data_IF_009568012437
#
_entry.id   IF_009568012437
#
_cell.length_a   1.000
_cell.length_b   1.000
_cell.length_c   1.000
_cell.angle_alpha   90.00
_cell.angle_beta   90.00
_cell.angle_gamma   90.00
#
_symmetry.space_group_name_H-M   'P 1'
#
loop_
_entity.id
_entity.type
_entity.pdbx_description
1 polymer ?
#
# COMPACT_ATOMS: atom_id res chain seq x y z
N UNK A 1 9.92 -18.48 4.48
CA UNK A 1 10.09 -17.34 4.35
C UNK A 1 9.17 -16.10 4.94
N UNK A 2 9.26 -15.27 5.64
CA UNK A 2 8.35 -14.46 6.40
C UNK A 2 7.54 -13.59 5.24
N UNK A 3 6.55 -13.57 4.82
CA UNK A 3 6.00 -13.18 3.85
C UNK A 3 4.66 -11.61 4.56
N UNK A 4 4.99 -10.59 3.44
CA UNK A 4 3.66 -9.50 3.92
C UNK A 4 3.10 -9.13 2.83
N UNK A 5 1.42 -9.15 2.90
CA UNK A 5 0.46 -9.28 1.97
C UNK A 5 -0.32 -8.30 2.52
N UNK A 6 -1.01 -7.39 1.42
CA UNK A 6 -2.36 -6.54 1.27
C UNK A 6 -3.52 -7.55 1.53
N UNK A 7 -4.32 -7.11 2.15
CA UNK A 7 -5.79 -8.16 2.26
C UNK A 7 -6.58 -6.50 2.12
N UNK A 8 -7.68 -6.60 1.24
CA UNK A 8 -8.68 -6.19 1.40
C UNK A 8 -9.92 -6.05 2.26
N UNK A 9 -10.73 -5.95 2.89
CA UNK A 9 -10.75 -6.31 4.57
C UNK A 9 -12.45 -5.99 3.98
N UNK A 10 -12.93 -5.24 2.90
CA UNK A 10 -14.51 -4.86 3.03
C UNK A 10 -13.86 -4.33 1.20
N UNK A 11 -15.32 -4.73 0.64
CA UNK A 11 -15.64 -3.93 -0.83
C UNK A 11 -15.11 -2.55 -0.61
N UNK A 12 -15.31 -1.69 -0.01
CA UNK A 12 -15.50 0.14 -0.09
C UNK A 12 -14.29 0.23 -0.76
N UNK A 13 -12.80 -0.31 -0.69
CA UNK A 13 -11.49 0.26 -1.43
C UNK A 13 -11.43 -0.17 -2.71
N UNK A 14 -12.16 -1.13 -2.89
CA UNK A 14 -12.03 -1.77 -4.47
C UNK A 14 -13.21 -0.95 -5.11
N UNK A 15 -14.36 -0.48 -5.04
CA UNK A 15 -15.43 0.36 -5.05
C UNK A 15 -14.78 1.82 -5.51
N UNK A 16 -14.15 2.39 -4.17
CA UNK A 16 -13.63 3.80 -4.30
C UNK A 16 -12.53 4.08 -5.54
N UNK A 17 -11.93 2.79 -5.46
CA UNK A 17 -10.52 3.27 -6.44
C UNK A 17 -11.09 2.85 -8.03
N UNK A 18 -11.82 2.02 -7.87
CA UNK A 18 -12.63 1.67 -9.54
C UNK A 18 -13.21 2.88 -9.64
N UNK A 19 -14.26 3.76 -8.95
CA UNK A 19 -14.75 5.03 -9.36
C UNK A 19 -13.76 6.06 -9.35
N UNK A 20 -12.54 6.18 -8.89
CA UNK A 20 -11.69 7.23 -9.06
C UNK A 20 -10.74 6.79 -10.67
N UNK A 21 -10.81 5.58 -11.39
CA UNK A 21 -10.28 4.78 -12.80
C UNK A 21 -8.87 4.63 -11.70
N UNK A 22 -8.54 4.35 -10.92
CA UNK A 22 -7.33 3.87 -9.94
C UNK A 22 -7.15 3.21 -9.28
N UNK A 23 -7.47 1.89 -9.75
CA UNK A 23 -7.20 0.16 -8.91
C UNK A 23 -5.87 0.01 -9.24
N UNK A 24 -5.08 0.57 -10.25
CA UNK A 24 -3.83 0.40 -10.36
C UNK A 24 -3.06 0.66 -9.24
N UNK A 25 -3.27 1.97 -8.83
CA UNK A 25 -2.60 2.29 -7.15
C UNK A 25 -2.20 1.17 -6.28
N UNK A 26 -3.09 -0.16 -6.29
CA UNK A 26 -3.14 -1.30 -5.56
C UNK A 26 -1.63 -2.02 -6.04
N UNK A 27 -1.43 -1.57 -7.19
CA UNK A 27 0.37 -2.62 -7.90
C UNK A 27 1.25 -1.69 -7.50
N UNK A 28 1.44 -0.44 -7.32
CA UNK A 28 2.63 0.37 -7.64
C UNK A 28 3.22 -0.18 -5.78
N UNK A 29 2.88 -0.99 -4.59
CA UNK A 29 3.36 -0.74 -4.00
C UNK A 29 4.10 -2.80 -4.15
N UNK A 30 5.15 -3.86 -3.42
CA UNK A 30 5.48 -4.65 -4.06
C UNK A 30 4.81 -6.13 -3.47
N UNK A 31 3.61 -6.02 -2.49
CA UNK A 31 3.36 -7.05 -1.84
C UNK A 31 2.13 -7.57 -2.69
N UNK A 32 2.20 -8.80 -2.52
CA UNK A 32 0.55 -9.54 -2.82
C UNK A 32 -0.63 -8.99 -2.66
N UNK A 33 -1.56 -8.99 -3.56
CA UNK A 33 -2.91 -8.46 -2.95
C UNK A 33 -3.77 -9.64 -2.83
N UNK A 34 -4.77 -9.84 -1.59
CA UNK A 34 -5.69 -11.10 -1.59
C UNK A 34 -6.41 -10.32 -1.57
N UNK A 35 -7.35 -10.92 -1.89
CA UNK A 35 -8.98 -10.20 -1.92
C UNK A 35 -10.11 -11.67 -1.70
N UNK A 36 -10.65 -11.69 -0.53
CA UNK A 36 -11.26 -12.49 0.33
C UNK A 36 -12.26 -12.62 -0.52
N UNK A 37 -12.87 -14.11 -1.14
CA UNK A 37 -14.08 -14.25 -1.70
C UNK A 37 -15.43 -13.64 -1.89
N UNK A 38 -16.21 -13.29 -0.53
CA UNK A 38 -17.05 -12.41 -0.28
C UNK A 38 -16.69 -11.18 -0.28
N UNK A 39 -15.88 -10.65 -0.40
CA UNK A 39 -15.49 -9.21 -0.72
C UNK A 39 -15.48 -8.97 -2.39
N UNK A 40 -14.91 -9.73 -2.81
CA UNK A 40 -14.89 -9.95 -4.36
C UNK A 40 -16.01 -9.89 -4.61
N UNK A 41 -17.34 -10.57 -4.46
CA UNK A 41 -18.81 -11.02 -4.62
C UNK A 41 -19.47 -9.47 -4.48
N UNK A 42 -19.13 -8.76 -3.41
CA UNK A 42 -19.77 -7.81 -3.01
C UNK A 42 -18.95 -6.97 -4.19
N UNK A 43 -17.61 -6.57 -4.39
CA UNK A 43 -17.25 -5.34 -4.95
C UNK A 43 -17.19 -5.63 -6.59
N UNK A 44 -17.41 -6.81 -7.20
CA UNK A 44 -17.34 -6.80 -8.40
C UNK A 44 -18.52 -7.28 -9.21
N UNK A 45 -19.76 -6.90 -8.65
CA UNK A 45 -21.12 -6.94 -9.40
C UNK A 45 -20.92 -6.77 -10.53
N UNK A 46 -21.52 -7.40 -11.60
CA UNK A 46 -21.65 -7.12 -12.44
C UNK A 46 -23.14 -6.08 -13.37
N UNK A 47 -23.62 -5.93 -12.50
CA UNK A 47 -24.88 -4.80 -12.91
C UNK A 47 -24.10 -3.25 -12.81
N UNK A 48 -23.26 -3.22 -11.92
CA UNK A 48 -22.47 -2.25 -12.02
C UNK A 48 -21.15 -1.55 -12.59
N UNK A 49 -20.89 -0.48 -13.40
CA UNK A 49 -19.75 -0.63 -14.44
C UNK A 49 -18.36 -0.38 -13.80
N UNK A 50 -18.29 0.09 -12.21
CA UNK A 50 -17.33 -0.12 -11.52
C UNK A 50 -16.96 -1.54 -10.90
N UNK A 51 -18.15 -2.43 -10.82
CA UNK A 51 -17.68 -3.77 -10.38
C UNK A 51 -17.30 -4.48 -11.45
N UNK A 52 -17.78 -4.24 -12.86
CA UNK A 52 -17.15 -4.83 -14.47
C UNK A 52 -15.53 -4.21 -14.51
N UNK A 53 -15.59 -3.06 -14.05
CA UNK A 53 -13.95 -2.78 -14.10
C UNK A 53 -12.98 -3.64 -12.86
N UNK A 54 -13.60 -3.59 -12.24
CA UNK A 54 -12.51 -4.00 -10.88
C UNK A 54 -12.44 -6.07 -11.27
N UNK A 55 -13.82 -6.55 -11.93
CA UNK A 55 -13.34 -8.22 -12.60
C UNK A 55 -12.93 -7.85 -13.34
N UNK A 56 -12.49 -7.07 -14.41
CA UNK A 56 -11.71 -7.02 -15.76
C UNK A 56 -9.77 -6.91 -15.02
N UNK A 57 -9.88 -5.95 -14.00
CA UNK A 57 -8.58 -5.42 -13.37
C UNK A 57 -8.46 -7.06 -12.69
N UNK A 58 -8.56 -7.61 -12.06
CA UNK A 58 -8.47 -8.81 -11.36
C UNK A 58 -7.85 -9.85 -12.21
N UNK A 59 -8.95 -9.98 -13.54
CA UNK A 59 -8.64 -10.87 -14.34
C UNK A 59 -7.24 -10.68 -14.71
N UNK A 60 -7.06 -9.78 -15.02
CA UNK A 60 -5.73 -8.80 -15.98
C UNK A 60 -4.70 -9.17 -15.17
N UNK A 61 -4.95 -8.96 -13.40
CA UNK A 61 -3.29 -8.94 -12.55
C UNK A 61 -3.36 -9.90 -12.09
N UNK A 62 -3.60 -11.14 -12.18
CA UNK A 62 -3.42 -12.30 -11.22
C UNK A 62 -1.85 -12.91 -11.03
N UNK A 63 -1.12 -12.29 -11.38
CA UNK A 63 0.45 -12.30 -11.33
C UNK A 63 0.39 -11.82 -9.79
N UNK A 64 0.06 -10.55 -9.13
CA UNK A 64 -0.20 -10.17 -8.16
C UNK A 64 -1.48 -9.81 -7.11
N UNK A 65 -2.50 -10.10 -7.95
CA UNK A 65 -4.14 -9.86 -7.43
C UNK A 65 -4.65 -11.40 -7.82
N UNK A 66 -4.50 -11.88 -6.07
CA UNK A 66 -5.48 -13.05 -5.80
C UNK A 66 -6.95 -13.33 -4.95
N UNK A 67 -7.95 -14.15 -5.89
CA UNK A 67 -8.92 -14.05 -4.34
C UNK A 67 -8.21 -15.32 -3.94
N UNK A 68 -9.21 -15.45 -2.86
CA UNK A 68 -8.80 -16.11 -1.44
C UNK A 68 -10.43 -16.92 -1.01
N UNK A 69 -10.10 -18.33 -1.18
CA UNK A 69 -11.82 -19.25 -0.74
C UNK A 69 -11.71 -18.89 0.57
N UNK A 70 -12.94 -18.72 1.26
CA UNK A 70 -13.38 -18.71 2.64
C UNK A 70 -14.84 -19.59 3.11
N UNK A 71 -14.85 -19.77 3.87
CA UNK A 71 -15.86 -20.56 4.93
C UNK A 71 -17.38 -19.30 4.72
N UNK A 72 -17.07 -18.41 5.18
CA UNK A 72 -17.94 -17.01 4.62
C UNK A 72 -18.04 -16.61 3.49
N UNK A 73 -17.73 -17.12 2.73
CA UNK A 73 -17.64 -16.65 1.29
C UNK A 73 -18.89 -18.32 0.91
N UNK A 74 -18.63 -19.37 0.94
CA UNK A 74 -19.93 -20.36 0.77
C UNK A 74 -21.10 -20.35 1.68
N UNK A 75 -20.99 -19.48 2.62
CA UNK A 75 -22.06 -19.16 3.33
C UNK A 75 -22.39 -18.35 2.68
N UNK A 76 -21.65 -17.20 1.70
CA UNK A 76 -22.67 -16.29 1.15
C UNK A 76 -23.22 -16.84 -0.25
N UNK A 77 -22.64 -17.91 -0.67
CA UNK A 77 -23.40 -18.25 -1.93
C UNK A 77 -24.48 -19.43 -1.44
N UNK A 78 -24.71 -19.88 -0.36
CA UNK A 78 -26.09 -20.82 0.08
C UNK A 78 -26.70 -19.89 0.03
N UNK A 79 -26.80 -18.53 1.29
CA UNK A 79 -27.40 -17.39 1.52
C UNK A 79 -28.27 -16.84 0.13
N UNK A 80 -27.49 -16.54 -0.74
CA UNK A 80 -28.12 -16.20 -1.86
C UNK A 80 -29.09 -17.23 -2.99
N UNK A 81 -28.18 -17.96 -2.98
CA UNK A 81 -28.92 -19.70 -3.51
C UNK A 81 -30.65 -19.44 -2.85
N UNK A 82 -30.68 -19.34 -1.41
CA UNK A 82 -32.05 -19.10 -0.97
C UNK A 82 -32.40 -17.91 -0.74
N UNK A 83 -32.11 -16.63 -1.76
CA UNK A 83 -32.91 -15.52 -1.63
C UNK A 83 -32.71 -14.56 -0.24
N UNK A 84 -31.71 -14.97 0.50
CA UNK A 84 -30.75 -14.17 1.81
C UNK A 84 -29.68 -13.31 1.34
N UNK A 85 -29.62 -12.64 1.96
CA UNK A 85 -28.72 -11.03 2.34
C UNK A 85 -28.41 -11.83 3.51
N UNK A 86 -27.26 -11.72 3.56
CA UNK A 86 -26.13 -11.54 4.98
C UNK A 86 -25.43 -10.34 5.16
N UNK A 87 -25.35 -9.64 6.01
CA UNK A 87 -24.25 -8.72 6.48
C UNK A 87 -23.19 -9.38 6.99
N UNK A 88 -22.08 -8.26 6.76
CA UNK A 88 -20.59 -8.40 7.41
C UNK A 88 -19.96 -9.76 7.00
N UNK A 89 -20.41 -10.86 6.46
CA UNK A 89 -19.77 -11.51 5.57
C UNK A 89 -18.41 -11.49 4.81
N UNK A 90 -18.27 -10.32 4.13
CA UNK A 90 -16.98 -9.55 3.00
C UNK A 90 -15.79 -9.73 4.49
N UNK A 91 -16.20 -8.77 5.93
CA UNK A 91 -15.15 -8.69 6.93
C UNK A 91 -15.02 -10.13 7.16
N UNK A 92 -15.76 -11.13 7.53
CA UNK A 92 -15.93 -12.42 8.21
C UNK A 92 -14.66 -13.32 7.41
N UNK A 93 -14.93 -13.05 6.06
CA UNK A 93 -13.94 -14.01 5.04
C UNK A 93 -12.38 -12.93 5.01
N UNK A 94 -12.46 -11.65 5.00
CA UNK A 94 -11.40 -11.16 5.52
C UNK A 94 -10.59 -11.23 6.96
N UNK A 95 -11.14 -11.69 7.89
CA UNK A 95 -10.91 -12.00 9.27
C UNK A 95 -10.12 -13.30 8.86
N UNK A 96 -11.01 -14.46 8.18
CA UNK A 96 -10.36 -15.76 7.83
C UNK A 96 -9.38 -15.81 7.30
N UNK A 97 -9.38 -15.13 5.91
CA UNK A 97 -7.82 -14.90 5.33
C UNK A 97 -6.47 -14.57 5.91
N UNK A 98 -6.53 -13.45 6.87
CA UNK A 98 -5.93 -12.65 7.75
C UNK A 98 -5.63 -13.67 9.08
N UNK A 99 -6.13 -14.46 9.67
CA UNK A 99 -5.97 -15.48 10.69
C UNK A 99 -5.21 -16.85 9.64
N UNK A 100 -5.45 -17.29 8.51
CA UNK A 100 -4.71 -18.44 7.71
C UNK A 100 -3.20 -17.91 7.22
N UNK A 101 -3.43 -16.56 6.87
CA UNK A 101 -2.13 -15.73 6.72
C UNK A 101 -0.92 -15.71 7.89
N UNK A 102 -1.45 -15.69 8.88
CA UNK A 102 -0.48 -15.40 10.15
C UNK A 102 -0.80 -16.65 10.90
N UNK A 103 -1.48 -17.65 10.04
CA UNK A 103 -0.51 -19.12 11.09
C UNK A 103 0.14 -19.56 10.18
N UNK A 104 -0.02 -19.37 9.21
CA UNK A 104 1.31 -20.17 8.04
C UNK A 104 2.62 -20.10 8.25
N UNK A 105 3.13 -18.84 8.98
CA UNK A 105 4.02 -18.66 9.75
C UNK A 105 3.94 -17.09 10.54
N UNK A 106 4.81 -17.51 12.07
CA UNK A 106 4.84 -16.56 12.95
C UNK A 106 5.22 -15.22 12.49
N UNK A 107 6.17 -14.88 11.50
CA UNK A 107 6.68 -13.97 10.86
C UNK A 107 6.09 -13.10 9.88
N UNK A 108 5.28 -13.78 9.39
CA UNK A 108 3.96 -12.87 8.65
C UNK A 108 3.69 -12.08 9.27
N UNK A 109 3.47 -11.02 7.95
CA UNK A 109 2.70 -9.96 8.35
C UNK A 109 1.66 -9.58 7.60
N UNK A 110 0.67 -8.83 7.53
CA UNK A 110 -0.36 -8.12 7.05
C UNK A 110 -0.93 -6.58 6.63
N UNK A 111 -0.94 -6.48 5.86
CA UNK A 111 -2.01 -4.73 5.86
C UNK A 111 -2.87 -5.11 5.46
N UNK A 112 -3.59 -4.25 6.36
CA UNK A 112 -5.32 -4.37 5.80
C UNK A 112 -5.88 -3.05 5.29
N UNK A 113 -6.65 -2.90 4.28
CA UNK A 113 -7.02 -1.70 3.73
C UNK A 113 -8.94 -1.76 4.02
N UNK A 114 -9.15 -0.67 4.45
CA UNK A 114 -10.74 -0.64 4.60
C UNK A 114 -11.31 1.01 4.69
N UNK A 115 -12.66 0.90 4.43
CA UNK A 115 -13.15 2.25 4.39
C UNK A 115 -13.80 2.51 5.57
N UNK A 116 -14.75 1.55 6.43
CA UNK A 116 -15.53 1.55 7.05
C UNK A 116 -15.06 1.52 9.20
N UNK A 117 -14.70 2.34 9.53
CA UNK A 117 -14.16 2.43 11.77
C UNK A 117 -14.49 1.33 12.07
N UNK A 118 -15.70 0.71 11.23
CA UNK A 118 -15.67 -1.01 12.38
C UNK A 118 -14.76 -1.79 12.66
N UNK A 119 -13.63 -1.86 11.57
CA UNK A 119 -12.30 -2.62 11.64
C UNK A 119 -11.69 -2.10 12.94
N UNK A 120 -11.50 -1.18 13.52
CA UNK A 120 -11.37 -0.84 14.71
C UNK A 120 -11.06 -1.60 16.22
N UNK A 121 -12.19 -2.14 16.37
CA UNK A 121 -12.35 -2.78 17.62
C UNK A 121 -12.36 -4.45 17.54
N UNK A 122 -10.84 -4.71 17.41
CA UNK A 122 -10.19 -6.17 17.29
C UNK A 122 -8.89 -6.02 18.02
N UNK A 123 -8.78 -6.55 19.05
CA UNK A 123 -7.96 -6.62 19.62
C UNK A 123 -6.05 -6.66 17.89
N UNK A 124 -5.46 -6.13 18.55
CA UNK A 124 -4.38 -5.83 17.26
C UNK A 124 -3.44 -6.79 17.95
N UNK A 125 -3.46 -7.56 16.79
CA UNK A 125 -2.36 -8.46 16.56
C UNK A 125 -1.05 -7.26 16.00
N UNK A 126 0.27 -7.69 16.87
CA UNK A 126 1.29 -6.77 16.84
C UNK A 126 1.74 -6.58 14.55
N UNK A 127 1.40 -7.87 14.02
CA UNK A 127 1.74 -7.90 12.85
C UNK A 127 0.99 -7.53 11.91
N UNK A 128 -0.91 -7.09 11.85
CA UNK A 128 -1.67 -6.83 11.67
C UNK A 128 -1.32 -5.28 11.15
N UNK A 129 -1.15 -4.54 10.36
CA UNK A 129 -1.03 -2.99 10.42
C UNK A 129 -2.41 -2.53 9.58
N UNK A 130 -3.26 -1.53 9.80
CA UNK A 130 -4.42 -1.64 9.79
C UNK A 130 -4.62 -0.05 8.84
N UNK A 131 -5.03 0.06 8.02
CA UNK A 131 -4.83 1.22 6.42
C UNK A 131 -6.51 1.84 6.28
N UNK A 132 -6.84 3.30 6.55
CA UNK A 132 -8.07 3.42 5.84
C UNK A 132 -7.43 3.46 4.34
N UNK A 133 -8.33 3.52 3.13
CA UNK A 133 -8.10 3.39 1.77
C UNK A 133 -7.77 5.07 2.03
N UNK A 134 -7.91 6.37 2.75
CA UNK A 134 -7.37 7.24 2.61
C UNK A 134 -5.52 7.12 3.26
N UNK A 135 -5.86 6.65 4.42
CA UNK A 135 -4.50 6.90 5.02
C UNK A 135 -3.77 5.95 4.11
N UNK A 136 -4.19 4.62 3.60
CA UNK A 136 -3.38 4.11 2.67
C UNK A 136 -2.65 5.09 1.51
N UNK A 137 -3.27 5.68 0.97
CA UNK A 137 -2.97 6.61 -0.45
C UNK A 137 -2.06 7.87 0.01
N UNK A 138 -2.39 8.10 1.14
CA UNK A 138 -1.16 8.89 1.55
C UNK A 138 0.21 8.66 1.59
N UNK A 139 0.34 7.20 2.49
CA UNK A 139 1.01 6.51 2.75
C UNK A 139 2.00 6.47 1.85
N UNK A 140 1.16 5.97 0.56
CA UNK A 140 1.35 5.76 -0.86
C UNK A 140 2.75 7.31 -1.55
N UNK A 141 1.92 8.47 -1.36
CA UNK A 141 2.33 9.68 -2.30
C UNK A 141 3.35 9.81 -1.08
N UNK A 142 3.51 9.89 0.52
CA UNK A 142 4.82 10.22 1.02
C UNK A 142 6.07 8.97 1.08
N UNK A 143 5.33 7.67 0.54
CA UNK A 143 6.42 6.68 -0.34
C UNK A 143 7.29 7.13 -1.72
N UNK A 144 5.74 8.61 -2.26
CA UNK A 144 6.63 8.82 -3.83
C UNK A 144 6.16 7.83 -4.92
N UNK A 145 5.14 6.90 -4.36
CA UNK A 145 4.38 5.97 -5.61
C UNK A 145 3.56 6.53 -6.49
N UNK A 146 2.79 7.53 -5.84
CA UNK A 146 1.96 8.28 -6.58
C UNK A 146 2.20 9.79 -6.29
N UNK A 147 1.13 10.37 -7.29
CA UNK A 147 1.69 11.95 -7.13
C UNK A 147 0.71 12.74 -6.09
N UNK A 148 -0.68 12.49 -6.05
CA UNK A 148 -1.48 12.89 -4.72
C UNK A 148 -2.35 11.87 -4.66
N UNK A 149 -2.34 11.61 -3.56
CA UNK A 149 -3.66 11.17 -2.77
C UNK A 149 -4.97 11.71 -2.67
N UNK A 150 -4.90 13.14 -2.24
CA UNK A 150 -6.16 14.05 -2.61
C UNK A 150 -6.80 14.07 -3.93
N UNK A 151 -6.06 13.93 -5.01
CA UNK A 151 -6.42 13.58 -6.22
C UNK A 151 -7.79 12.60 -6.79
N UNK A 152 -6.93 11.30 -6.19
CA UNK A 152 -7.73 10.22 -6.17
C UNK A 152 -8.56 10.19 -5.57
N UNK A 153 -8.88 10.32 -4.53
CA UNK A 153 -9.91 10.31 -2.97
C UNK A 153 -10.80 11.82 -3.65
N UNK A 154 -10.83 12.61 -4.44
CA UNK A 154 -11.71 13.57 -4.91
C UNK A 154 -12.29 13.45 -6.65
N UNK A 155 -11.49 12.37 -7.30
CA UNK A 155 -12.29 11.71 -8.14
C UNK A 155 -13.23 10.93 -7.89
N UNK A 156 -12.79 9.76 -6.36
CA UNK A 156 -14.02 8.92 -6.09
C UNK A 156 -15.32 9.44 -5.84
N UNK A 157 -14.47 11.06 -4.78
CA UNK A 157 -16.19 12.09 -4.67
C UNK A 157 -16.69 12.94 -5.34
N UNK A 158 -16.62 12.88 -6.82
CA UNK A 158 -17.29 12.97 -7.89
C UNK A 158 -18.25 12.26 -8.78
N UNK A 159 -17.57 11.02 -8.61
CA UNK A 159 -18.07 9.78 -8.90
C UNK A 159 -18.85 8.89 -8.05
N UNK A 160 -19.25 9.83 -7.14
CA UNK A 160 -20.68 9.21 -6.21
C UNK A 160 -20.15 8.65 -5.17
N UNK A 161 -19.17 8.67 -4.23
CA UNK A 161 -18.43 8.40 -2.75
C UNK A 161 -18.61 9.56 -1.99
N UNK A 162 -19.07 8.95 -0.66
CA UNK A 162 -18.85 9.44 0.50
C UNK A 162 -17.46 9.84 1.16
N UNK A 163 -16.57 10.58 0.61
CA UNK A 163 -15.07 10.84 0.86
C UNK A 163 -14.87 11.48 2.20
N UNK A 164 -15.65 12.53 2.53
CA UNK A 164 -15.96 13.21 3.92
C UNK A 164 -15.20 12.58 4.74
N UNK A 165 -16.20 11.44 5.35
CA UNK A 165 -16.07 10.61 6.51
C UNK A 165 -14.40 9.90 6.29
N UNK A 166 -13.96 9.52 5.18
CA UNK A 166 -12.91 9.70 4.78
C UNK A 166 -11.79 9.78 5.28
N UNK A 167 -11.98 11.03 4.90
CA UNK A 167 -11.05 12.40 4.86
C UNK A 167 -10.83 12.44 6.76
N UNK A 168 -12.07 12.13 7.37
CA UNK A 168 -12.17 12.53 8.85
C UNK A 168 -11.78 11.11 9.78
N UNK A 169 -11.43 10.21 8.89
CA UNK A 169 -10.95 9.02 9.52
C UNK A 169 -9.12 8.80 9.02
N UNK A 170 -9.08 10.14 8.40
CA UNK A 170 -7.31 9.92 8.29
C UNK A 170 -6.70 9.96 9.54
N UNK A 171 -5.82 8.88 10.31
CA UNK A 171 -5.24 9.07 11.30
C UNK A 171 -3.97 8.98 11.23
N UNK A 172 -2.63 10.45 10.87
CA UNK A 172 -1.87 11.23 10.33
C UNK A 172 -0.55 9.80 10.53
N UNK A 173 -0.70 8.88 11.37
CA UNK A 173 0.38 7.87 11.16
C UNK A 173 -0.03 6.60 10.54
N UNK A 174 0.95 6.42 9.82
CA UNK A 174 0.49 4.89 8.54
C UNK A 174 1.23 4.05 9.50
N UNK A 175 1.29 2.99 9.54
CA UNK A 175 1.41 1.58 10.04
C UNK A 175 2.49 2.13 9.68
N UNK A 176 3.57 1.71 10.70
CA UNK A 176 5.28 2.40 10.51
C UNK A 176 5.71 1.28 9.79
N UNK A 177 5.47 -0.53 9.23
CA UNK A 177 5.44 -1.16 8.85
C UNK A 177 5.51 -1.01 7.66
N UNK A 178 4.37 -0.13 6.80
CA UNK A 178 4.34 -0.27 5.22
C UNK A 178 5.16 0.49 4.95
N UNK A 179 5.18 1.82 5.76
CA UNK A 179 6.55 2.69 5.67
C UNK A 179 7.94 2.63 5.54
N UNK A 180 8.09 1.47 6.57
CA UNK A 180 9.61 1.21 6.39
C UNK A 180 9.61 0.14 5.25
N UNK A 181 8.87 -0.54 4.92
CA UNK A 181 8.73 -1.46 3.44
C UNK A 181 8.74 -0.60 2.48
N UNK A 182 8.10 0.40 2.47
CA UNK A 182 8.34 1.29 0.90
C UNK A 182 9.76 2.34 1.00
N UNK A 183 10.07 2.42 2.36
CA UNK A 183 11.30 3.19 2.46
C UNK A 183 12.64 2.11 2.30
N UNK A 184 12.36 0.87 2.32
CA UNK A 184 13.39 0.01 2.30
C UNK A 184 13.53 -0.85 1.00
N UNK A 185 12.55 -0.50 -0.08
CA UNK A 185 12.31 -1.02 -1.54
C UNK A 185 13.06 0.34 -2.31
N UNK A 186 12.82 1.17 -1.46
CA UNK A 186 13.90 2.74 -2.41
C UNK A 186 15.20 2.53 -2.35
N UNK A 187 15.81 2.13 -0.91
CA UNK A 187 17.19 2.10 -0.60
C UNK A 187 17.98 0.81 -1.16
N UNK A 188 16.77 -0.49 -1.30
CA UNK A 188 17.17 -1.89 -2.53
C UNK A 188 17.34 -1.15 -3.77
N UNK A 189 16.64 -0.22 -4.32
CA UNK A 189 17.21 0.00 -6.04
C UNK A 189 18.13 0.99 -5.98
N UNK A 190 18.59 1.51 -5.26
CA UNK A 190 19.80 2.38 -5.42
C UNK A 190 21.27 2.18 -5.07
N UNK A 191 21.25 0.90 -4.74
CA UNK A 191 22.21 0.53 -4.32
C UNK A 191 23.65 -0.49 -5.81
N UNK A 192 23.34 0.48 -6.92
CA UNK A 192 23.98 0.13 -7.61
C UNK A 192 23.96 1.52 -8.56
N UNK A 193 25.02 2.22 -8.06
CA UNK A 193 25.71 3.43 -8.27
C UNK A 193 27.28 3.58 -7.58
N UNK A 194 28.22 3.03 -8.04
CA UNK A 194 29.96 2.82 -7.80
C UNK A 194 29.50 4.28 -7.34
N UNK A 195 29.94 4.78 -6.33
CA UNK A 195 30.81 5.60 -5.60
C UNK A 195 31.56 5.15 -5.04
N UNK A 196 32.64 5.00 -5.09
CA UNK A 196 33.80 4.33 -4.45
C UNK A 196 34.60 5.82 -3.38
N UNK A 197 34.14 6.06 -2.38
CA UNK A 197 34.93 7.04 -1.87
C UNK A 197 36.59 7.23 -2.02
N UNK A 198 37.14 8.54 -2.28
CA UNK A 198 37.91 8.47 -2.65
C UNK A 198 38.79 9.25 -1.13
N UNK A 199 39.11 8.59 0.10
CA UNK A 199 39.58 9.13 1.26
C UNK A 199 41.46 9.95 1.02
N UNK A 200 41.68 10.28 1.04
CA UNK A 200 42.39 11.16 1.60
C UNK A 200 43.79 10.70 2.02
N UNK A 201 44.78 11.41 1.26
CA UNK A 201 46.00 10.95 1.50
C UNK A 201 46.67 12.33 1.83
N UNK A 202 47.01 12.72 3.11
CA UNK A 202 47.12 14.53 3.87
C UNK A 202 49.03 13.79 3.94
N UNK A 203 49.69 14.30 3.92
CA UNK A 203 50.37 15.65 3.68
C UNK A 203 51.84 15.60 4.02
N UNK A 204 52.96 16.53 3.85
CA UNK A 204 52.98 17.43 3.50
C UNK A 204 54.24 18.49 2.91
N UNK A 205 54.36 19.23 1.97
CA UNK A 205 54.99 20.01 2.48
C UNK A 205 55.03 21.28 1.35
N UNK A 206 54.86 22.15 1.82
CA UNK A 206 54.64 23.83 1.91
C UNK A 206 56.18 24.54 1.50
N UNK A 207 56.68 25.45 0.93
CA UNK A 207 57.02 26.63 1.58
C UNK A 207 56.17 27.92 0.35
N UNK A 208 55.21 28.26 1.07
CA UNK A 208 54.79 29.91 1.29
C UNK A 208 55.11 31.16 0.43
N UNK A 209 54.49 31.89 -0.79
CA UNK A 209 55.39 33.07 -1.25
C UNK A 209 55.81 34.16 -0.39
N UNK A 210 56.65 34.86 -0.75
CA UNK A 210 57.38 36.32 0.15
C UNK A 210 57.90 37.13 -0.85
N UNK A 211 57.55 38.33 -0.92
CA UNK A 211 57.83 39.39 -1.55
C UNK A 211 59.15 40.20 -1.27
N UNK A 212 59.86 40.51 -2.32
CA UNK A 212 60.48 41.81 -2.34
C UNK A 212 61.59 42.25 -2.33
N UNK A 213 62.27 42.83 -3.26
CA UNK A 213 63.54 43.73 -3.81
C UNK A 213 64.71 43.47 -3.02
N UNK A 214 65.92 43.43 -3.11
CA UNK A 214 66.96 44.83 -4.19
C UNK A 214 67.84 44.15 -5.21
N UNK A 215 68.59 45.52 -5.82
CA UNK A 215 69.38 45.74 -6.58
C UNK A 215 70.68 44.86 -7.34
N UNK A 216 70.47 45.29 -8.55
CA UNK A 216 71.88 46.11 -8.84
C UNK A 216 73.10 45.46 -9.92
N UNK A 217 73.09 46.07 -10.91
CA UNK A 217 74.37 46.45 -11.38
C UNK A 217 75.38 45.27 -11.84
N UNK A 218 75.64 44.89 -13.29
CA UNK A 218 76.67 44.84 -14.20
C UNK A 218 76.96 44.15 -15.03
N UNK A 219 76.61 44.64 -16.24
CA UNK A 219 77.88 45.07 -17.40
C UNK A 219 76.83 45.63 -19.01
#
# INVERSE_FOLDING_TARGET
MADYGLIVFDASPLITLAKAGELDVLLRQPLPIIIPDAVYREAANPSYDDGVRIMEWIETNQARVRTANTRAGLQQDILLKNGVRATDLGEAAAIEVTDRFLADNPDNRVALIYEDAGVRKRERDPRVDIFSTASFLHAMEGGGYIQSADQILEQASQAGRNVAEQKAMHTPEPGAGLLAQFRSARTGSTGLLDTTPNSLHKSPDDPSPTQGQTRGRSR
#
